data_IF_494107927352
#
_entry.id   IF_494107927352
#
_cell.length_a   1.000
_cell.length_b   1.000
_cell.length_c   1.000
_cell.angle_alpha   90.00
_cell.angle_beta   90.00
_cell.angle_gamma   90.00
#
_symmetry.space_group_name_H-M   'P 1'
#
loop_
_entity.id
_entity.type
_entity.pdbx_description
1 polymer ?
#
# COMPACT_ATOMS: atom_id res chain seq x y z
N UNK A 1 15.62 2.51 22.85
CA UNK A 1 14.78 2.07 23.91
C UNK A 1 14.24 1.33 24.62
N UNK A 2 13.96 1.15 25.95
CA UNK A 2 13.53 0.23 27.33
C UNK A 2 12.85 -0.51 26.74
N UNK A 3 12.92 -2.09 26.75
CA UNK A 3 12.21 -3.23 26.48
C UNK A 3 10.80 -3.26 26.89
N UNK A 4 10.75 -2.49 28.13
CA UNK A 4 9.92 -2.10 29.49
C UNK A 4 8.98 -1.26 28.87
N UNK A 5 9.62 -0.27 28.45
CA UNK A 5 8.45 0.86 27.73
C UNK A 5 7.81 0.12 26.28
N UNK A 6 8.35 -0.55 25.46
CA UNK A 6 7.00 -1.40 24.86
C UNK A 6 6.25 -2.38 25.34
N UNK A 7 6.93 -2.74 26.35
CA UNK A 7 5.63 -3.81 26.71
C UNK A 7 4.40 -3.31 27.46
N UNK A 8 4.31 -2.02 28.15
CA UNK A 8 3.88 -1.08 28.90
C UNK A 8 2.95 -0.37 27.50
N UNK A 9 3.53 0.55 26.28
CA UNK A 9 2.88 0.76 25.29
C UNK A 9 2.28 -0.67 24.32
N UNK A 10 2.28 -1.67 24.10
CA UNK A 10 1.68 -3.18 23.75
C UNK A 10 0.27 -3.79 24.74
N UNK A 11 1.10 -3.40 26.18
CA UNK A 11 -0.26 -3.71 27.23
C UNK A 11 -1.37 -2.32 26.70
N UNK A 12 -0.76 -1.41 26.62
CA UNK A 12 -2.07 0.06 26.61
C UNK A 12 -3.04 -0.63 25.17
N UNK A 13 -2.20 -1.08 23.87
CA UNK A 13 -3.06 -0.78 22.69
C UNK A 13 -3.84 -2.23 23.26
N UNK A 14 -3.62 -3.20 23.19
CA UNK A 14 -3.98 -4.43 23.70
C UNK A 14 -5.21 -4.12 24.75
N UNK A 15 -4.81 -3.62 25.68
CA UNK A 15 -5.57 -3.14 26.66
C UNK A 15 -7.21 -2.36 25.64
N UNK A 16 -6.87 -1.34 25.13
CA UNK A 16 -7.84 -0.58 24.10
C UNK A 16 -8.60 -1.51 23.73
N UNK A 17 -8.03 -2.36 22.89
CA UNK A 17 -8.96 -3.41 22.04
C UNK A 17 -9.18 -4.19 22.73
N UNK A 18 -9.66 -4.40 23.97
CA UNK A 18 -10.52 -4.75 24.81
C UNK A 18 -9.53 -6.27 25.36
N UNK A 19 -8.60 -6.66 24.71
CA UNK A 19 -7.82 -7.35 26.03
C UNK A 19 -7.99 -8.58 25.75
N UNK A 20 -8.46 -9.69 24.65
CA UNK A 20 -8.62 -10.66 24.79
C UNK A 20 -9.25 -11.41 23.49
N UNK A 21 -8.46 -10.95 22.25
CA UNK A 21 -8.29 -11.01 21.15
C UNK A 21 -6.40 -11.72 21.16
N UNK A 22 -6.77 -12.96 20.33
CA UNK A 22 -5.22 -13.45 20.03
C UNK A 22 -4.36 -12.73 18.90
N UNK A 23 -5.48 -12.35 17.63
CA UNK A 23 -4.35 -11.04 16.78
C UNK A 23 -5.18 -10.26 16.26
N UNK A 24 -4.73 -9.60 15.87
CA UNK A 24 -5.52 -8.75 14.57
C UNK A 24 -4.96 -8.69 13.27
N UNK A 25 -5.96 -9.04 12.34
CA UNK A 25 -5.52 -9.01 10.89
C UNK A 25 -5.90 -7.43 10.04
N UNK A 26 -4.79 -7.11 9.68
CA UNK A 26 -5.32 -6.04 8.81
C UNK A 26 -5.14 -6.57 7.17
N UNK A 27 -6.06 -5.87 6.56
CA UNK A 27 -6.26 -6.63 5.24
C UNK A 27 -6.99 -5.53 4.74
N UNK A 28 -7.40 -5.48 3.14
CA UNK A 28 -8.24 -4.75 2.40
C UNK A 28 -7.20 -3.10 1.82
N UNK A 29 -6.55 -2.71 2.07
CA UNK A 29 -5.69 -1.68 2.06
C UNK A 29 -4.19 -1.74 2.32
N UNK A 30 -3.29 -1.17 1.95
CA UNK A 30 -1.44 -1.12 2.43
C UNK A 30 -1.32 -0.57 3.52
N UNK A 31 -1.03 -1.08 4.39
CA UNK A 31 -0.99 -0.40 6.02
C UNK A 31 0.43 0.42 5.91
N UNK A 32 0.32 1.64 6.56
CA UNK A 32 1.60 2.32 6.95
C UNK A 32 2.46 1.83 7.17
N UNK A 33 3.89 2.11 6.93
CA UNK A 33 5.03 1.00 7.03
C UNK A 33 6.08 1.43 8.04
N UNK A 34 5.99 2.42 8.34
CA UNK A 34 6.40 3.00 10.30
C UNK A 34 5.55 2.41 11.04
N UNK A 35 4.12 2.43 10.77
CA UNK A 35 3.08 1.57 11.83
C UNK A 35 3.63 0.16 11.91
N UNK A 36 3.70 -0.15 10.68
CA UNK A 36 3.96 -1.16 10.56
C UNK A 36 5.03 -2.22 11.44
N UNK A 37 6.43 -1.23 11.50
CA UNK A 37 7.26 -1.36 11.87
C UNK A 37 7.61 -1.49 13.28
N UNK A 38 6.84 -0.44 13.57
CA UNK A 38 6.64 -0.18 15.05
C UNK A 38 5.61 -1.19 15.79
N UNK A 39 4.65 -1.55 15.40
CA UNK A 39 3.71 -2.71 15.59
C UNK A 39 4.69 -3.77 15.91
N UNK A 40 5.28 -4.42 14.90
CA UNK A 40 6.28 -5.41 14.86
C UNK A 40 7.68 -5.44 16.09
N UNK A 41 7.66 -4.27 15.92
CA UNK A 41 9.32 -3.83 16.97
C UNK A 41 8.67 -4.00 18.40
N UNK A 42 7.45 -3.60 18.62
CA UNK A 42 6.83 -3.70 20.16
C UNK A 42 5.97 -4.84 20.19
N UNK A 43 6.00 -5.86 19.45
CA UNK A 43 5.44 -7.28 19.42
C UNK A 43 4.19 -6.92 19.26
N UNK A 44 3.59 -6.44 19.01
CA UNK A 44 1.92 -5.89 19.40
C UNK A 44 1.32 -7.34 18.32
N UNK A 45 0.47 -7.82 18.87
CA UNK A 45 -0.04 -9.32 18.01
C UNK A 45 -0.78 -8.71 16.80
N UNK A 46 -0.30 -8.64 15.69
CA UNK A 46 -1.10 -8.14 14.66
C UNK A 46 -0.36 -9.01 13.11
N UNK A 47 -0.98 -9.15 12.11
CA UNK A 47 -0.54 -9.60 10.90
C UNK A 47 -1.18 -8.55 9.87
N UNK A 48 -0.71 -9.18 8.43
CA UNK A 48 -1.60 -8.81 7.29
C UNK A 48 -1.45 -9.66 6.80
N UNK A 49 -3.09 -9.97 6.01
CA UNK A 49 -3.38 -10.47 5.34
C UNK A 49 -3.93 -9.85 3.68
N UNK A 50 -3.43 -10.38 3.04
CA UNK A 50 -3.99 -10.33 1.25
C UNK A 50 -5.46 -10.97 0.58
N UNK A 51 -6.07 -9.61 -0.14
CA UNK A 51 -7.44 -10.77 -0.29
C UNK A 51 -7.74 -9.63 -1.42
N UNK A 52 -8.72 -10.09 -2.00
CA UNK A 52 -9.68 -9.80 -3.34
C UNK A 52 -11.31 -10.37 -2.93
N UNK A 53 -12.33 -9.74 -3.19
CA UNK A 53 -13.32 -10.17 -3.35
C UNK A 53 -13.46 -11.07 -4.30
N UNK A 54 -12.94 -11.34 -5.37
CA UNK A 54 -12.80 -12.28 -6.26
C UNK A 54 -12.33 -13.35 -6.05
N UNK A 55 -11.87 -13.82 -4.85
CA UNK A 55 -10.91 -14.64 -4.14
C UNK A 55 -11.86 -15.20 -3.14
N UNK A 56 -12.86 -15.11 -2.34
CA UNK A 56 -13.93 -15.46 -1.28
C UNK A 56 -13.63 -14.85 0.32
N UNK A 57 -13.19 -13.89 1.01
CA UNK A 57 -11.67 -12.80 0.01
C UNK A 57 -10.41 -13.09 0.17
N UNK A 58 -9.95 -14.19 0.88
CA UNK A 58 -8.34 -14.10 1.20
C UNK A 58 -7.63 -15.03 0.18
N UNK A 59 -6.47 -14.36 -0.16
CA UNK A 59 -5.20 -15.14 -0.68
C UNK A 59 -4.14 -15.33 -0.16
N UNK A 60 -3.78 -14.39 1.06
CA UNK A 60 -2.82 -14.89 1.56
C UNK A 60 -2.52 -14.74 3.35
N UNK A 61 -2.07 -15.01 4.06
CA UNK A 61 -2.36 -14.74 5.71
C UNK A 61 -0.94 -15.85 6.22
N UNK A 62 -0.07 -15.13 7.21
CA UNK A 62 0.60 -15.34 7.83
C UNK A 62 0.02 -15.52 9.43
N UNK A 63 -0.08 -16.37 10.58
CA UNK A 63 -0.33 -16.05 11.74
C UNK A 63 0.39 -14.96 12.44
N UNK A 64 0.36 -14.45 13.06
CA UNK A 64 1.27 -12.66 14.23
C UNK A 64 2.80 -13.57 14.29
N UNK A 65 2.96 -14.70 14.77
CA UNK A 65 4.27 -15.16 15.24
C UNK A 65 5.05 -15.79 13.86
N UNK A 66 4.57 -15.85 13.25
CA UNK A 66 5.00 -16.18 11.73
C UNK A 66 5.30 -14.71 10.49
N UNK A 67 5.01 -13.61 11.10
CA UNK A 67 4.43 -12.58 10.18
C UNK A 67 5.81 -12.18 10.10
N UNK A 68 6.40 -11.75 8.42
CA UNK A 68 7.17 -11.07 7.88
C UNK A 68 7.30 -10.05 7.66
N UNK A 69 7.47 -8.75 8.19
CA UNK A 69 7.78 -7.45 7.98
C UNK A 69 7.70 -7.59 6.46
N UNK A 70 6.74 -6.01 5.55
CA UNK A 70 6.11 -6.27 4.11
C UNK A 70 5.96 -7.14 3.34
N UNK A 71 5.61 -7.90 3.98
CA UNK A 71 4.53 -9.24 3.33
C UNK A 71 3.35 -9.48 3.94
N UNK A 72 2.57 -9.74 2.97
CA UNK A 72 1.06 -9.90 3.26
C UNK A 72 0.61 -11.32 3.39
N UNK A 73 2.06 -12.20 3.86
CA UNK A 73 1.40 -13.84 4.16
C UNK A 73 1.90 -14.64 3.47
N UNK A 74 2.01 -15.91 3.63
CA UNK A 74 1.89 -17.28 2.35
C UNK A 74 0.69 -17.49 2.12
N UNK A 75 0.53 -18.02 0.84
CA UNK A 75 -0.95 -18.62 -0.18
C UNK A 75 -1.35 -19.44 1.04
N UNK A 76 -3.06 -19.03 0.98
CA UNK A 76 -3.18 -20.24 1.74
C UNK A 76 -2.94 -21.92 1.49
N UNK A 77 -2.39 -22.53 2.11
CA UNK A 77 -1.78 -24.19 1.27
C UNK A 77 -3.29 -24.85 1.25
N UNK A 78 -2.84 -25.38 0.46
CA UNK A 78 -4.02 -26.62 -0.05
C UNK A 78 -4.79 -25.72 -0.68
N UNK A 79 -5.51 -24.55 -0.62
CA UNK A 79 -6.21 -23.81 -1.64
C UNK A 79 -6.00 -23.01 -2.55
N UNK A 80 -5.41 -22.56 -2.42
CA UNK A 80 -4.63 -21.11 -3.47
C UNK A 80 -3.13 -21.45 -4.19
N UNK A 81 -2.78 -21.40 -5.48
CA UNK A 81 -1.25 -20.91 -5.70
C UNK A 81 -1.36 -19.61 -6.37
N UNK A 82 -0.10 -19.42 -6.20
CA UNK A 82 0.18 -18.10 -6.60
C UNK A 82 1.51 -18.28 -7.68
N UNK A 83 1.65 -17.27 -8.42
CA UNK A 83 2.26 -16.95 -9.59
C UNK A 83 2.71 -14.93 -9.62
N UNK A 84 3.42 -15.18 -9.83
CA UNK A 84 3.79 -13.67 -10.80
C UNK A 84 4.40 -13.83 -11.88
N UNK A 85 3.77 -12.64 -13.05
CA UNK A 85 4.14 -12.79 -14.44
C UNK A 85 5.59 -12.29 -14.76
N UNK A 86 6.51 -12.68 -14.33
CA UNK A 86 8.01 -12.28 -14.10
C UNK A 86 8.84 -13.13 -14.73
N UNK A 87 9.64 -12.90 -15.25
CA UNK A 87 10.68 -13.90 -15.36
C UNK A 87 11.95 -14.51 -14.29
N UNK A 88 11.79 -13.39 -13.23
CA UNK A 88 12.00 -13.95 -11.78
C UNK A 88 11.31 -13.37 -10.75
N UNK A 89 10.11 -14.23 -10.82
CA UNK A 89 9.06 -13.68 -9.57
C UNK A 89 9.60 -13.48 -8.23
N UNK A 90 10.84 -13.52 -7.82
CA UNK A 90 11.49 -13.19 -6.28
C UNK A 90 12.16 -12.09 -6.34
N UNK A 91 12.73 -11.15 -7.55
CA UNK A 91 13.49 -10.37 -7.84
C UNK A 91 12.88 -9.10 -8.73
N UNK A 92 12.01 -9.81 -9.51
CA UNK A 92 11.30 -8.64 -10.63
C UNK A 92 10.39 -8.67 -10.51
N UNK A 93 9.55 -7.55 -9.94
CA UNK A 93 8.22 -7.49 -9.49
C UNK A 93 7.59 -7.39 -11.32
N UNK A 94 6.13 -8.57 -11.02
CA UNK A 94 5.27 -8.70 -12.14
C UNK A 94 3.98 -8.70 -11.33
N UNK A 95 2.94 -9.17 -12.39
CA UNK A 95 1.50 -9.01 -12.13
C UNK A 95 1.41 -10.83 -11.16
N UNK A 96 0.68 -10.22 -10.26
CA UNK A 96 0.14 -11.34 -8.76
C UNK A 96 -0.83 -12.21 -9.65
N UNK A 97 -0.70 -13.32 -10.03
CA UNK A 97 -1.56 -14.13 -10.92
C UNK A 97 -2.15 -15.13 -9.33
N UNK A 98 -3.31 -15.78 -9.45
CA UNK A 98 -4.26 -16.46 -8.76
C UNK A 98 -5.00 -17.68 -8.90
N UNK A 99 -4.87 -19.02 -8.89
CA UNK A 99 -5.57 -19.79 -8.77
C UNK A 99 -6.15 -20.68 -7.23
N UNK A 100 -7.30 -20.77 -7.10
CA UNK A 100 -7.75 -22.17 -6.68
C UNK A 100 -8.67 -22.20 -6.66
N UNK A 101 -9.40 -22.96 -5.33
CA UNK A 101 -11.33 -23.39 -5.38
C UNK A 101 -11.72 -22.38 -4.70
N UNK A 102 -11.40 -21.29 -4.22
CA UNK A 102 -12.12 -20.21 -4.00
C UNK A 102 -12.03 -18.88 -4.45
N UNK A 103 -11.46 -19.19 -5.57
CA UNK A 103 -11.59 -17.98 -6.77
C UNK A 103 -13.37 -18.22 -7.32
N UNK A 104 -13.61 -16.50 -7.98
CA UNK A 104 -14.55 -16.88 -8.64
C UNK A 104 -15.23 -17.34 -9.66
N UNK A 105 -16.30 -17.67 -10.16
CA UNK A 105 -16.24 -18.68 -11.58
C UNK A 105 -16.61 -17.52 -12.40
N UNK A 106 -16.47 -16.45 -11.77
CA UNK A 106 -16.53 -15.18 -12.97
C UNK A 106 -17.42 -13.53 -12.54
N UNK A 107 -17.61 -12.65 -13.57
CA UNK A 107 -18.64 -11.30 -13.11
C UNK A 107 -20.24 -11.79 -13.95
N UNK A 108 -21.44 -11.75 -12.89
CA UNK A 108 -22.22 -11.83 -13.32
C UNK A 108 -23.00 -11.18 -14.11
N UNK A 109 -23.52 -11.66 -15.54
CA UNK A 109 -23.98 -11.33 -16.54
C UNK A 109 -22.88 -10.10 -17.20
N UNK A 110 -21.28 -10.44 -16.96
CA UNK A 110 -20.35 -9.73 -17.65
C UNK A 110 -19.33 -10.23 -18.75
N UNK A 111 -19.68 -11.28 -18.90
CA UNK A 111 -18.41 -12.18 -19.87
C UNK A 111 -17.03 -11.80 -20.44
N UNK A 112 -17.56 -10.09 -20.67
CA UNK A 112 -16.12 -9.50 -21.62
C UNK A 112 -15.53 -9.78 -20.13
N UNK A 113 -15.60 -8.38 -19.38
CA UNK A 113 -14.85 -8.60 -17.51
C UNK A 113 -14.57 -9.76 -17.10
N UNK A 114 -15.31 -11.26 -17.43
CA UNK A 114 -14.73 -12.30 -17.06
C UNK A 114 -13.28 -12.82 -17.69
N UNK A 115 -13.76 -12.62 -19.21
CA UNK A 115 -12.46 -12.92 -19.88
C UNK A 115 -11.36 -11.90 -19.76
N UNK A 116 -11.46 -10.86 -19.35
CA UNK A 116 -10.17 -10.04 -19.22
C UNK A 116 -9.64 -10.09 -18.42
N UNK A 117 -10.43 -10.69 -16.88
CA UNK A 117 -9.69 -11.29 -16.26
C UNK A 117 -9.17 -12.34 -15.70
N UNK A 118 -9.41 -13.41 -16.40
CA UNK A 118 -8.49 -14.89 -16.73
C UNK A 118 -7.15 -14.52 -17.71
N UNK A 119 -6.72 -15.28 -17.04
CA UNK A 119 -5.43 -15.90 -18.52
C UNK A 119 -6.08 -17.00 -19.41
N UNK A 120 -5.09 -17.17 -20.43
CA UNK A 120 -6.12 -18.02 -20.96
C UNK A 120 -5.80 -19.38 -20.44
N UNK A 121 -4.72 -19.82 -19.26
CA UNK A 121 -4.08 -20.87 -18.54
C UNK A 121 -5.42 -21.20 -17.74
N UNK A 122 -6.32 -20.00 -16.93
CA UNK A 122 -7.51 -20.23 -16.36
C UNK A 122 -7.01 -19.54 -14.74
N UNK A 123 -5.92 -18.71 -15.07
CA UNK A 123 -5.40 -17.99 -13.81
C UNK A 123 -6.02 -16.92 -13.56
N UNK A 124 -6.59 -16.03 -11.89
CA UNK A 124 -7.05 -14.82 -11.91
C UNK A 124 -5.83 -13.63 -12.01
N UNK A 125 -6.19 -12.57 -12.84
CA UNK A 125 -5.00 -11.36 -12.96
C UNK A 125 -5.85 -10.54 -11.90
N UNK A 126 -4.97 -10.72 -10.59
CA UNK A 126 -5.53 -9.49 -9.65
C UNK A 126 -5.08 -8.14 -9.85
N UNK A 127 -4.47 -7.95 -10.99
CA UNK A 127 -4.23 -5.93 -11.09
C UNK A 127 -3.46 -5.98 -10.00
N UNK A 128 -2.93 -6.25 -8.85
CA UNK A 128 -1.62 -5.83 -7.92
C UNK A 128 -0.46 -6.26 -8.22
N UNK A 129 0.47 -5.52 -8.06
CA UNK A 129 2.00 -5.94 -8.92
C UNK A 129 2.98 -6.58 -7.39
N UNK A 130 3.86 -7.38 -7.34
CA UNK A 130 4.43 -7.82 -6.29
C UNK A 130 5.63 -8.97 -6.97
N UNK A 131 6.16 -9.44 -5.70
CA UNK A 131 7.05 -10.43 -5.54
C UNK A 131 6.66 -11.75 -4.80
N UNK A 132 7.28 -12.63 -5.15
CA UNK A 132 7.27 -13.78 -3.31
C UNK A 132 8.77 -14.04 -3.25
N UNK A 133 8.67 -14.63 -1.75
CA UNK A 133 9.64 -15.35 -1.41
C UNK A 133 9.94 -16.75 -1.89
N UNK A 134 10.91 -17.65 -1.24
CA UNK A 134 10.67 -19.22 -1.04
C UNK A 134 9.55 -20.00 -0.54
N UNK A 135 9.16 -18.99 0.24
CA UNK A 135 7.86 -19.41 1.34
C UNK A 135 6.87 -18.97 0.51
N UNK A 136 6.60 -18.78 -0.70
CA UNK A 136 5.42 -18.16 -1.28
C UNK A 136 4.47 -17.00 -0.66
N UNK A 137 5.44 -16.33 -0.09
CA UNK A 137 4.80 -14.86 0.57
C UNK A 137 4.96 -14.00 -0.34
N UNK A 138 4.10 -13.27 0.14
CA UNK A 138 3.54 -12.05 -1.25
C UNK A 138 4.03 -10.78 -0.63
N UNK A 139 4.65 -10.43 -1.61
CA UNK A 139 5.29 -9.08 -1.14
C UNK A 139 4.39 -7.63 -2.45
N UNK A 140 3.58 -6.81 -1.59
CA UNK A 140 2.49 -6.51 -2.82
C UNK A 140 3.74 -5.26 -2.84
N UNK A 141 3.39 -4.25 -4.10
CA UNK A 141 4.38 -2.97 -4.74
C UNK A 141 3.73 -2.15 -5.22
N UNK A 142 2.40 -2.55 -5.67
CA UNK A 142 1.79 -1.33 -6.03
C UNK A 142 0.59 -2.03 -7.26
N UNK A 143 -0.29 -1.36 -8.18
CA UNK A 143 -1.36 -1.88 -8.69
C UNK A 143 -0.71 -1.25 -10.17
N UNK A 144 -1.23 -2.50 -11.44
CA UNK A 144 -0.57 -2.55 -12.39
C UNK A 144 -1.63 -1.01 -13.25
N UNK A 145 -2.79 -0.59 -13.40
CA UNK A 145 -3.38 0.21 -13.09
C UNK A 145 -3.00 2.07 -12.55
N UNK A 146 -1.97 1.74 -11.88
CA UNK A 146 -1.92 2.76 -11.10
C UNK A 146 0.13 3.02 -11.43
N UNK A 147 0.51 2.43 -11.69
CA UNK A 147 2.05 1.94 -12.16
C UNK A 147 2.11 2.84 -13.03
N UNK A 148 3.15 3.83 -12.99
CA UNK A 148 4.03 5.32 -14.21
C UNK A 148 5.19 4.39 -14.54
N UNK A 149 4.99 4.58 -16.23
CA UNK A 149 6.18 3.69 -16.49
C UNK A 149 6.52 5.68 -16.36
N UNK A 150 8.24 5.38 -16.10
CA UNK A 150 9.36 5.98 -16.06
C UNK A 150 9.69 6.59 -17.63
N UNK A 151 10.10 7.69 -17.35
CA UNK A 151 10.78 8.03 -19.19
C UNK A 151 12.17 7.31 -19.45
N UNK A 152 12.79 6.58 -18.55
CA UNK A 152 14.01 6.04 -18.89
C UNK A 152 13.58 4.22 -18.66
N UNK A 153 12.17 4.30 -18.80
CA UNK A 153 11.58 3.35 -18.95
C UNK A 153 11.52 1.75 -17.41
N UNK A 154 11.80 2.85 -16.54
CA UNK A 154 11.47 2.02 -15.38
C UNK A 154 9.78 2.20 -14.73
N UNK A 155 9.81 0.88 -13.69
CA UNK A 155 8.46 1.16 -13.56
C UNK A 155 7.91 1.96 -12.13
N UNK A 156 7.35 2.69 -11.84
CA UNK A 156 7.50 3.74 -10.58
C UNK A 156 5.94 3.39 -10.07
N UNK A 157 6.01 3.03 -8.61
CA UNK A 157 5.12 2.96 -7.70
C UNK A 157 4.16 3.87 -7.01
N UNK A 158 3.46 4.63 -7.55
CA UNK A 158 3.23 6.06 -6.86
C UNK A 158 2.66 6.15 -5.10
N UNK A 159 1.80 4.52 -4.89
CA UNK A 159 1.64 4.57 -3.42
C UNK A 159 3.10 3.83 -2.83
N UNK A 160 4.44 3.45 -3.10
CA UNK A 160 5.23 3.74 -2.69
C UNK A 160 6.04 4.55 -1.96
N UNK A 161 5.80 5.66 -2.96
CA UNK A 161 6.22 7.24 -2.68
C UNK A 161 5.15 7.77 -1.84
N UNK A 162 3.60 7.72 -1.98
CA UNK A 162 3.07 7.85 -1.22
C UNK A 162 3.27 7.45 0.28
N UNK A 163 3.38 6.35 -0.03
CA UNK A 163 3.32 5.95 1.66
C UNK A 163 4.54 6.71 2.52
N UNK A 164 5.87 7.03 1.94
CA UNK A 164 6.41 8.01 2.68
C UNK A 164 6.30 9.61 3.03
N UNK A 165 5.87 9.86 1.76
CA UNK A 165 5.60 11.30 1.86
C UNK A 165 4.11 11.58 3.05
N UNK A 166 3.48 10.42 2.98
CA UNK A 166 2.11 10.67 4.24
C UNK A 166 3.06 10.28 5.14
N UNK A 167 4.14 10.55 5.98
CA UNK A 167 4.83 10.07 6.93
C UNK A 167 5.31 11.12 7.03
N UNK A 168 5.62 12.64 6.42
CA UNK A 168 6.11 13.77 6.68
C UNK A 168 5.14 14.76 7.19
N UNK A 169 5.81 15.85 7.62
CA UNK A 169 4.91 16.44 8.42
C UNK A 169 4.16 17.94 7.74
N UNK A 170 2.87 17.70 8.77
CA UNK A 170 1.75 18.53 8.01
C UNK A 170 1.12 17.54 6.90
N UNK A 171 1.26 16.56 6.10
CA UNK A 171 0.81 15.65 5.25
C UNK A 171 -0.39 14.55 5.82
N UNK A 172 -1.64 14.84 5.66
CA UNK A 172 -2.58 14.40 5.93
C UNK A 172 -2.91 13.13 4.60
N UNK A 173 -2.81 13.38 3.63
CA UNK A 173 -3.10 12.84 2.32
C UNK A 173 -2.46 13.03 1.33
N UNK A 174 -1.78 12.61 0.74
CA UNK A 174 -0.99 12.31 -0.85
C UNK A 174 -1.40 11.35 -2.01
N UNK A 175 -1.15 12.02 -2.97
CA UNK A 175 -1.07 11.51 -4.06
C UNK A 175 -0.14 12.00 -5.13
N UNK A 176 0.52 11.06 -5.88
CA UNK A 176 1.95 11.05 -6.95
C UNK A 176 0.76 10.65 -8.36
N UNK A 177 1.35 12.10 -9.01
CA UNK A 177 1.14 11.72 -10.49
C UNK A 177 1.88 12.05 -11.29
N UNK A 178 1.89 11.76 -12.68
CA UNK A 178 2.97 11.98 -13.64
C UNK A 178 2.31 13.12 -14.70
N UNK A 179 2.98 14.37 -14.60
CA UNK A 179 2.50 15.75 -15.40
C UNK A 179 3.92 16.23 -16.50
N UNK A 180 3.38 15.92 -17.65
CA UNK A 180 4.51 16.43 -18.36
C UNK A 180 5.67 15.66 -18.57
N UNK A 181 5.90 14.03 -18.30
CA UNK A 181 7.02 13.52 -17.62
C UNK A 181 8.11 13.47 -16.18
N UNK A 182 7.48 14.75 -15.52
CA UNK A 182 7.50 14.43 -14.32
C UNK A 182 6.88 14.14 -12.95
N UNK A 183 7.13 13.80 -11.77
CA UNK A 183 6.02 13.29 -10.85
C UNK A 183 5.82 14.66 -10.07
N UNK A 184 4.92 14.77 -9.37
CA UNK A 184 4.04 16.06 -8.71
C UNK A 184 3.63 14.90 -7.30
N UNK A 185 3.65 15.44 -6.52
CA UNK A 185 2.74 15.17 -4.93
C UNK A 185 2.19 15.72 -4.77
N UNK A 186 0.26 15.57 -4.94
CA UNK A 186 -0.30 16.55 -4.45
C UNK A 186 -0.30 15.95 -3.04
N UNK A 187 -0.82 17.21 -1.99
CA UNK A 187 -1.01 17.11 -0.47
C UNK A 187 -1.76 17.62 -0.06
N UNK A 188 -2.67 17.02 0.45
CA UNK A 188 -3.85 17.81 1.24
C UNK A 188 -3.33 17.90 2.85
N UNK A 189 -3.35 18.94 3.23
CA UNK A 189 -2.53 19.45 4.58
C UNK A 189 -3.16 18.81 5.70
N UNK A 190 -2.66 18.66 6.93
CA UNK A 190 -3.10 17.85 8.32
C UNK A 190 -3.23 19.82 8.56
N UNK A 191 -4.46 20.06 8.64
CA UNK A 191 -4.72 21.56 9.13
C UNK A 191 -4.63 21.69 10.81
N UNK A 192 -5.69 20.61 11.20
CA UNK A 192 -5.84 20.26 13.05
C UNK A 192 -4.24 20.82 13.11
N UNK A 193 -3.66 19.72 12.95
CA UNK A 193 -2.10 19.64 13.66
C UNK A 193 -1.68 20.93 13.23
N UNK A 194 -1.36 21.63 12.10
CA UNK A 194 -0.96 23.09 11.88
C UNK A 194 -1.77 24.27 12.80
N UNK A 195 -2.64 24.15 12.82
CA UNK A 195 -3.63 25.25 13.84
C UNK A 195 -3.20 25.08 15.41
N UNK A 196 -2.80 23.52 15.79
CA UNK A 196 -2.54 23.22 16.81
C UNK A 196 -1.14 23.61 17.25
N UNK A 197 -0.36 23.66 16.24
CA UNK A 197 0.94 23.84 16.11
C UNK A 197 1.37 25.38 16.26
N UNK A 198 0.38 25.63 15.64
CA UNK A 198 0.41 27.53 15.62
C UNK A 198 1.22 28.20 14.79
N UNK A 199 1.59 27.41 13.46
CA UNK A 199 1.95 27.53 12.30
C UNK A 199 1.00 28.06 11.60
N UNK A 200 1.51 29.03 10.55
CA UNK A 200 0.66 29.65 9.66
C UNK A 200 0.47 28.81 8.49
N UNK A 201 -1.04 29.00 7.56
CA UNK A 201 -1.21 28.45 6.77
C UNK A 201 -0.13 29.05 5.46
N UNK A 202 0.26 30.28 5.36
CA UNK A 202 0.93 30.89 4.48
C UNK A 202 2.71 30.22 4.34
N UNK A 203 2.70 29.58 5.54
CA UNK A 203 4.78 28.69 5.70
C UNK A 203 4.14 27.28 5.07
N UNK A 204 3.09 26.79 5.00
CA UNK A 204 3.04 25.24 4.14
C UNK A 204 3.59 25.09 2.63
N UNK A 205 3.63 25.88 1.86
CA UNK A 205 4.48 25.73 0.65
C UNK A 205 5.72 25.64 0.94
N UNK A 206 6.57 26.44 2.33
CA UNK A 206 7.87 26.17 2.19
C UNK A 206 8.17 24.98 3.12
N UNK A 207 7.53 24.75 3.94
CA UNK A 207 7.61 23.31 4.67
C UNK A 207 7.22 22.11 3.50
N UNK A 208 6.29 22.14 2.34
CA UNK A 208 6.10 21.08 1.93
C UNK A 208 7.36 21.20 0.50
N UNK A 209 8.23 22.18 0.43
CA UNK A 209 9.37 21.92 -0.38
C UNK A 209 10.58 21.09 0.16
N UNK A 210 10.07 21.80 1.63
CA UNK A 210 11.37 20.93 2.40
C UNK A 210 10.90 19.11 2.49
N UNK A 211 9.52 19.26 2.91
CA UNK A 211 9.17 17.70 2.96
C UNK A 211 9.47 17.07 1.42
N UNK A 212 9.63 17.90 0.18
CA UNK A 212 10.22 17.30 -0.85
C UNK A 212 11.40 17.17 -1.00
N UNK A 213 12.27 17.79 -0.61
CA UNK A 213 13.96 17.66 -0.36
C UNK A 213 13.52 16.32 0.50
N UNK A 214 13.54 16.39 1.58
CA UNK A 214 13.68 14.83 2.25
C UNK A 214 12.55 13.82 1.71
N UNK A 215 11.71 13.86 1.40
CA UNK A 215 11.48 12.62 0.38
C UNK A 215 12.40 12.19 -0.76
N UNK A 216 13.27 13.43 -1.30
CA UNK A 216 14.28 12.95 -2.32
C UNK A 216 15.12 12.09 -2.19
N UNK A 217 15.48 12.10 -1.17
CA UNK A 217 16.59 11.31 -0.49
C UNK A 217 16.18 10.24 -0.05
N UNK A 218 15.22 9.66 0.43
CA UNK A 218 14.44 8.48 0.35
C UNK A 218 14.09 7.92 -1.11
N UNK A 219 14.07 8.26 -2.01
CA UNK A 219 13.95 7.59 -3.57
C UNK A 219 14.77 7.40 -4.20
N UNK A 220 14.71 5.94 -5.17
CA UNK A 220 15.67 5.89 -5.96
C UNK A 220 15.47 7.51 -7.22
N UNK A 221 16.53 7.50 -7.81
CA UNK A 221 16.60 9.12 -8.89
C UNK A 221 15.78 8.75 -9.72
N UNK A 222 14.82 7.79 -10.39
CA UNK A 222 13.70 7.98 -11.34
C UNK A 222 12.69 8.01 -10.53
N UNK A 223 12.23 7.77 -9.40
CA UNK A 223 11.55 8.05 -8.59
C UNK A 223 10.98 9.21 -7.91
N UNK A 224 12.40 10.53 -8.29
CA UNK A 224 12.10 11.47 -7.47
C UNK A 224 11.03 12.63 -8.32
N UNK A 225 10.27 13.63 -7.02
CA UNK A 225 9.05 14.61 -7.25
C UNK A 225 9.55 15.48 -7.28
N UNK A 226 9.07 16.51 -8.42
CA UNK A 226 9.44 17.48 -9.02
C UNK A 226 9.30 18.75 -8.26
N UNK A 227 7.74 18.30 -7.40
CA UNK A 227 7.14 19.53 -6.90
C UNK A 227 5.86 19.02 -5.88
N UNK A 228 6.17 19.96 -4.94
CA UNK A 228 4.55 19.05 -4.03
C UNK A 228 3.74 20.22 -4.27
N UNK A 229 2.54 20.07 -4.77
CA UNK A 229 1.33 20.99 -4.45
C UNK A 229 0.34 20.99 -3.49
N UNK A 230 -0.29 21.96 -3.07
CA UNK A 230 -1.32 21.75 -2.12
C UNK A 230 -2.46 21.41 -2.65
N UNK A 231 -3.73 20.72 -2.47
CA UNK A 231 -4.62 20.22 -2.64
C UNK A 231 -5.51 20.86 -1.58
N UNK A 232 -6.50 21.95 -1.91
CA UNK A 232 -7.34 22.31 -0.99
C UNK A 232 -7.99 22.01 -0.73
N UNK A 233 -9.30 20.60 -1.06
CA UNK A 233 -9.82 19.54 -0.37
C UNK A 233 -9.43 18.45 0.19
N UNK A 234 -10.40 17.62 0.50
CA UNK A 234 -9.63 16.33 0.83
C UNK A 234 -9.75 15.54 -0.60
N UNK A 235 -9.02 14.62 -0.43
CA UNK A 235 -9.21 14.02 -2.01
C UNK A 235 -10.49 13.11 -1.84
N UNK A 236 -11.29 12.92 -3.17
CA UNK A 236 -12.72 11.83 -3.22
C UNK A 236 -12.53 10.70 -2.74
N UNK A 237 -12.98 10.08 -2.18
CA UNK A 237 -12.73 8.52 -1.63
C UNK A 237 -13.56 7.64 -2.37
N UNK A 238 -13.34 6.02 -3.07
CA UNK A 238 -14.31 5.35 -2.20
C UNK A 238 -14.92 4.75 -1.21
N UNK A 239 -15.94 3.99 -1.27
CA UNK A 239 -15.99 3.19 0.14
C UNK A 239 -15.13 2.73 0.89
N UNK A 240 -14.25 2.14 0.56
CA UNK A 240 -12.86 1.80 1.41
C UNK A 240 -12.05 2.76 1.76
N UNK A 241 -12.34 3.93 1.26
CA UNK A 241 -11.65 5.02 1.79
C UNK A 241 -10.50 5.10 0.99
N UNK A 242 -10.08 4.65 -0.34
CA UNK A 242 -9.10 4.79 -1.32
C UNK A 242 -9.27 5.74 -2.29
N UNK A 243 -8.44 6.34 -2.47
CA UNK A 243 -8.55 7.69 -3.43
C UNK A 243 -8.47 7.60 -4.40
N UNK A 244 -10.00 8.29 -5.01
CA UNK A 244 -9.90 7.83 -6.66
C UNK A 244 -8.91 8.49 -7.37
N UNK A 245 -7.64 8.06 -7.34
CA UNK A 245 -7.21 8.46 -8.66
C UNK A 245 -7.12 9.35 -9.93
N UNK A 246 -8.13 7.90 -10.40
CA UNK A 246 -8.87 8.51 -12.06
C UNK A 246 -9.15 10.18 -11.89
N UNK A 247 -9.69 10.72 -10.79
CA UNK A 247 -10.15 12.17 -11.06
C UNK A 247 -8.91 12.86 -11.03
N UNK A 248 -7.64 12.64 -11.04
CA UNK A 248 -6.43 13.89 -10.82
C UNK A 248 -5.74 13.48 -11.34
N UNK A 249 -5.59 12.16 -12.23
CA UNK A 249 -4.76 11.90 -13.58
C UNK A 249 -4.54 12.89 -14.68
N UNK A 250 -5.41 13.24 -14.48
CA UNK A 250 -5.27 14.79 -15.82
C UNK A 250 -5.05 16.27 -15.04
N UNK A 251 -4.92 16.09 -14.04
CA UNK A 251 -4.91 17.75 -13.84
C UNK A 251 -3.25 18.10 -13.75
#
# INVERSE_FOLDING_TARGET
MDSRIYAQIRKHLVDALGGRFREVIVGGAAMNQEVTDFLYKIKFPFTIGYGMTECGPLISYDHNNEYVPGSCGQILKGIMKVRIDSEDPYNKVGEIQVSGENVMKGYYKNDEATQNVFTEDGWLRTGDLGTIDHDNRIFIRGRSKTMILGASGQNIYPEEIESKLNNLPFVMESLVVEKNGKLIGMVYPDYDTVDSTGISHTDLPVIMEQNRIELNKLLAPYETISEIQLYPTEFEKTPKKSIKRYLYSNY
#
